data_IF_998024250697
#
_entry.id   IF_998024250697
#
_cell.length_a   1.000
_cell.length_b   1.000
_cell.length_c   1.000
_cell.angle_alpha   90.00
_cell.angle_beta   90.00
_cell.angle_gamma   90.00
#
_symmetry.space_group_name_H-M   'P 1'
#
loop_
_entity.id
_entity.type
_entity.pdbx_description
1 polymer ?
#
# COMPACT_ATOMS: atom_id res chain seq x y z
N UNK A 1 1.64 -3.49 -7.24
CA UNK A 1 -0.31 -3.43 -7.63
C UNK A 1 -0.29 -4.40 -8.35
N UNK A 2 -1.78 -4.89 -8.62
CA UNK A 2 -2.11 -5.31 -9.52
C UNK A 2 -2.22 -4.53 -11.27
N UNK A 3 -2.07 -5.39 -12.06
CA UNK A 3 -2.18 -5.33 -13.47
C UNK A 3 -3.45 -5.26 -13.44
N UNK A 4 -3.53 -3.51 -14.12
CA UNK A 4 -4.98 -3.54 -14.25
C UNK A 4 -6.08 -4.21 -15.57
N UNK A 5 -5.29 -5.02 -16.57
CA UNK A 5 -5.41 -5.84 -17.45
C UNK A 5 -6.02 -7.01 -16.49
N UNK A 6 -5.70 -7.54 -15.57
CA UNK A 6 -6.13 -8.70 -14.87
C UNK A 6 -7.78 -8.55 -14.58
N UNK A 7 -7.45 -7.00 -14.38
CA UNK A 7 -9.09 -6.82 -14.00
C UNK A 7 -10.02 -6.51 -15.06
N UNK A 8 -9.39 -6.05 -15.79
CA UNK A 8 -10.47 -6.18 -16.76
C UNK A 8 -10.93 -7.31 -17.17
N UNK A 9 -9.64 -8.36 -17.39
CA UNK A 9 -10.28 -9.74 -18.01
C UNK A 9 -10.98 -10.58 -17.23
N UNK A 10 -10.58 -10.33 -15.83
CA UNK A 10 -11.14 -10.92 -14.77
C UNK A 10 -12.07 -10.02 -13.75
N UNK A 11 -13.19 -9.49 -13.76
CA UNK A 11 -13.71 -8.55 -12.20
C UNK A 11 -13.90 -8.65 -11.79
N UNK A 12 -14.80 -10.18 -11.85
CA UNK A 12 -15.63 -10.83 -10.78
C UNK A 12 -14.29 -11.34 -10.00
N UNK A 13 -13.15 -11.88 -10.16
CA UNK A 13 -12.30 -12.67 -9.62
C UNK A 13 -11.62 -11.19 -8.19
N UNK A 14 -11.73 -10.48 -8.65
CA UNK A 14 -11.27 -8.82 -7.68
C UNK A 14 -12.50 -8.55 -6.59
N UNK A 15 -13.48 -8.92 -7.22
CA UNK A 15 -14.51 -8.17 -6.41
C UNK A 15 -14.66 -9.36 -5.25
N UNK A 16 -14.61 -10.50 -5.39
CA UNK A 16 -14.85 -11.80 -4.59
C UNK A 16 -13.72 -11.37 -3.94
N UNK A 17 -12.46 -11.37 -4.52
CA UNK A 17 -11.20 -11.27 -3.42
C UNK A 17 -11.24 -9.98 -2.54
N UNK A 18 -11.82 -9.11 -2.68
CA UNK A 18 -12.25 -7.92 -2.12
C UNK A 18 -13.19 -8.32 -0.84
N UNK A 19 -14.21 -8.79 -1.03
CA UNK A 19 -15.41 -9.31 -0.97
C UNK A 19 -14.98 -10.05 0.51
N UNK A 20 -14.13 -11.19 0.42
CA UNK A 20 -13.64 -12.36 1.26
C UNK A 20 -12.19 -11.98 2.31
N UNK A 21 -11.62 -10.63 1.97
CA UNK A 21 -10.79 -10.18 2.14
C UNK A 21 -11.66 -9.14 3.40
N UNK A 22 -13.11 -8.58 2.85
CA UNK A 22 -13.25 -6.97 3.44
C UNK A 22 -12.77 -6.30 3.29
N UNK A 23 -12.35 -5.86 2.16
CA UNK A 23 -11.69 -4.64 1.50
C UNK A 23 -12.95 -3.83 0.76
N UNK A 24 -13.20 -2.72 1.12
CA UNK A 24 -14.32 -2.00 0.71
C UNK A 24 -13.34 -0.66 -0.52
N UNK A 25 -13.71 -1.82 -1.80
CA UNK A 25 -13.32 -1.16 -3.28
C UNK A 25 -14.58 -1.24 -3.91
N UNK A 26 -14.92 -0.38 -5.04
CA UNK A 26 -15.60 -0.54 -5.67
C UNK A 26 -14.71 -1.17 -7.33
N UNK A 27 -14.87 -2.57 -8.03
CA UNK A 27 -14.07 -2.89 -8.85
C UNK A 27 -14.99 -1.91 -10.06
N UNK A 28 -16.19 -2.08 -10.08
CA UNK A 28 -16.87 -1.46 -11.56
C UNK A 28 -16.60 -0.04 -11.54
N UNK A 29 -16.59 0.35 -10.52
CA UNK A 29 -16.46 2.17 -10.45
C UNK A 29 -14.53 2.53 -11.08
N UNK A 30 -13.86 1.52 -10.50
CA UNK A 30 -12.42 1.68 -10.97
C UNK A 30 -12.37 0.97 -12.28
N UNK A 31 -13.29 0.46 -12.93
CA UNK A 31 -13.15 -0.33 -14.41
C UNK A 31 -13.47 0.66 -15.33
N UNK A 32 -14.89 1.62 -15.06
CA UNK A 32 -15.20 2.73 -15.64
C UNK A 32 -14.64 4.10 -15.88
N UNK A 33 -13.73 4.08 -14.49
CA UNK A 33 -12.98 5.04 -14.83
C UNK A 33 -11.79 4.96 -15.63
N UNK A 34 -10.98 3.81 -15.74
CA UNK A 34 -10.55 3.53 -17.38
C UNK A 34 -10.83 3.31 -18.41
N UNK A 35 -11.86 3.23 -18.54
CA UNK A 35 -12.72 3.22 -19.45
C UNK A 35 -12.71 4.36 -19.93
N UNK A 36 -13.11 5.24 -19.24
CA UNK A 36 -13.09 7.02 -19.50
C UNK A 36 -12.02 7.71 -19.78
N UNK A 37 -10.81 7.07 -18.65
CA UNK A 37 -9.45 7.75 -19.32
C UNK A 37 -8.74 7.17 -20.44
N UNK A 38 -9.10 5.67 -20.99
CA UNK A 38 -8.93 5.41 -22.53
C UNK A 38 -9.48 6.22 -23.48
N UNK A 39 -10.74 6.58 -23.12
CA UNK A 39 -11.35 7.14 -24.27
C UNK A 39 -11.20 8.89 -24.40
N UNK A 40 -10.55 9.28 -22.92
CA UNK A 40 -9.84 10.78 -22.83
C UNK A 40 -8.73 10.67 -23.92
N UNK A 41 -8.15 9.96 -23.58
CA UNK A 41 -6.96 9.85 -24.27
C UNK A 41 -7.20 9.33 -25.52
N UNK A 42 -8.01 8.67 -26.34
CA UNK A 42 -7.85 8.47 -27.59
C UNK A 42 -8.43 9.65 -28.45
N UNK A 43 -9.41 10.40 -27.75
CA UNK A 43 -10.05 11.63 -28.07
C UNK A 43 -8.59 12.93 -28.13
N UNK A 44 -7.75 13.08 -27.18
CA UNK A 44 -6.52 13.54 -26.97
C UNK A 44 -5.65 13.54 -28.08
N UNK A 45 -5.46 12.36 -28.73
CA UNK A 45 -4.85 11.79 -29.82
C UNK A 45 -5.81 12.59 -31.08
N UNK A 46 -6.88 12.60 -31.42
CA UNK A 46 -7.62 12.78 -31.96
C UNK A 46 -7.41 14.38 -32.37
N UNK A 47 -7.81 14.93 -31.04
CA UNK A 47 -7.22 16.48 -31.41
C UNK A 47 -6.09 17.14 -31.64
N UNK A 48 -5.34 16.35 -31.19
CA UNK A 48 -4.37 16.60 -31.40
C UNK A 48 -3.47 15.97 -32.85
N UNK A 49 -3.88 15.38 -33.60
CA UNK A 49 -3.97 14.61 -34.82
C UNK A 49 -4.62 15.85 -35.90
N UNK A 50 -5.65 16.31 -35.39
CA UNK A 50 -6.40 17.56 -36.31
C UNK A 50 -6.22 19.36 -36.11
N UNK A 51 -5.11 19.02 -35.02
CA UNK A 51 -4.43 20.43 -34.07
C UNK A 51 -3.38 20.69 -35.79
N UNK A 52 -2.79 19.63 -35.92
CA UNK A 52 -1.41 19.15 -36.72
C UNK A 52 -1.75 19.39 -37.99
N UNK A 53 -3.07 19.02 -38.68
CA UNK A 53 -3.67 18.72 -40.20
C UNK A 53 -3.88 20.49 -40.37
N UNK A 54 -4.64 21.50 -38.78
CA UNK A 54 -5.42 22.65 -39.27
C UNK A 54 -3.61 23.07 -39.64
N UNK A 55 -2.79 22.91 -38.73
CA UNK A 55 -1.85 23.86 -38.28
C UNK A 55 -0.89 24.21 -39.84
N UNK A 56 -0.85 22.61 -40.53
CA UNK A 56 -0.44 22.44 -42.35
C UNK A 56 -1.48 23.17 -43.11
N UNK A 57 -2.82 23.32 -42.75
CA UNK A 57 -3.48 24.49 -43.69
C UNK A 57 -3.37 25.68 -44.08
N UNK A 58 -3.19 26.73 -42.35
CA UNK A 58 -3.22 27.96 -42.53
C UNK A 58 -2.04 28.47 -43.50
N UNK A 59 -0.89 28.10 -43.48
CA UNK A 59 -0.08 28.95 -44.45
C UNK A 59 -0.67 28.74 -45.72
N UNK A 60 -1.28 27.51 -46.52
CA UNK A 60 -1.87 27.82 -47.68
C UNK A 60 -3.28 28.20 -48.30
N UNK A 61 -3.61 28.94 -46.90
CA UNK A 61 -5.31 28.90 -46.96
C UNK A 61 -5.46 30.95 -47.89
N UNK A 62 -6.31 31.05 -48.08
CA UNK A 62 -7.05 32.38 -48.49
C UNK A 62 -7.47 32.79 -46.80
N UNK A 63 -7.53 34.33 -46.47
CA UNK A 63 -7.33 34.88 -45.38
C UNK A 63 -8.68 34.54 -45.14
N UNK A 64 -9.91 34.86 -45.64
CA UNK A 64 -11.09 34.39 -45.37
C UNK A 64 -11.55 32.78 -44.89
N UNK A 65 -10.73 31.78 -45.39
CA UNK A 65 -10.33 30.24 -44.34
C UNK A 65 -9.07 30.31 -43.61
N UNK A 66 -8.29 31.18 -43.56
CA UNK A 66 -7.64 31.38 -42.54
C UNK A 66 -7.87 31.54 -40.81
N UNK A 67 -9.33 32.56 -40.75
CA UNK A 67 -10.15 33.02 -40.00
C UNK A 67 -10.93 31.47 -39.59
N UNK A 68 -11.49 30.98 -40.16
CA UNK A 68 -12.77 29.69 -39.63
C UNK A 68 -11.73 28.65 -39.11
N UNK A 69 -10.19 28.80 -39.47
CA UNK A 69 -9.13 27.55 -39.37
C UNK A 69 -8.58 28.03 -38.08
N UNK A 70 -8.57 29.53 -38.13
CA UNK A 70 -8.32 29.88 -36.40
C UNK A 70 -9.12 29.18 -35.23
N UNK A 71 -10.84 29.65 -35.66
CA UNK A 71 -11.41 29.13 -34.98
C UNK A 71 -11.82 28.24 -34.65
N UNK A 72 -11.68 27.26 -35.30
CA UNK A 72 -11.07 25.71 -35.05
C UNK A 72 -10.40 24.85 -34.17
N UNK A 73 -9.16 25.92 -34.14
CA UNK A 73 -7.94 25.77 -33.26
C UNK A 73 -8.04 25.87 -31.96
N UNK A 74 -8.77 27.19 -32.18
CA UNK A 74 -9.09 27.73 -30.53
C UNK A 74 -10.20 26.98 -29.67
N UNK A 75 -11.63 26.65 -30.37
CA UNK A 75 -12.05 25.22 -29.81
C UNK A 75 -11.09 23.69 -29.87
N UNK A 76 -10.45 23.35 -30.76
CA UNK A 76 -9.76 22.37 -30.57
C UNK A 76 -8.61 22.72 -28.66
N UNK A 77 -7.85 23.96 -28.89
CA UNK A 77 -7.37 23.62 -27.50
C UNK A 77 -8.35 23.87 -26.28
N UNK A 78 -9.42 24.62 -26.49
CA UNK A 78 -10.13 24.73 -25.14
C UNK A 78 -10.99 23.20 -24.66
N UNK A 79 -11.52 22.01 -25.96
CA UNK A 79 -11.62 20.74 -26.09
C UNK A 79 -10.73 20.05 -25.04
N UNK A 80 -9.14 20.09 -25.65
CA UNK A 80 -8.13 19.68 -25.27
C UNK A 80 -7.58 19.68 -23.31
N UNK A 81 -8.14 21.06 -23.45
CA UNK A 81 -7.73 21.92 -22.10
C UNK A 81 -8.97 20.64 -20.88
N UNK A 82 -10.36 21.32 -21.55
CA UNK A 82 -11.41 20.16 -20.67
C UNK A 82 -11.12 18.49 -20.41
N UNK A 83 -10.17 18.39 -21.83
CA UNK A 83 -10.48 16.84 -21.59
C UNK A 83 -9.22 16.40 -20.97
N UNK A 84 -8.24 17.48 -20.64
CA UNK A 84 -6.90 16.99 -19.90
C UNK A 84 -7.03 17.35 -18.12
N UNK A 85 -7.99 18.44 -17.77
CA UNK A 85 -8.24 18.42 -16.36
C UNK A 85 -9.29 17.62 -16.02
N UNK A 86 -10.12 16.25 -16.93
CA UNK A 86 -10.87 15.93 -16.80
C UNK A 86 -10.74 14.44 -16.73
N UNK A 87 -9.16 14.04 -17.64
CA UNK A 87 -8.17 13.27 -17.20
C UNK A 87 -7.86 12.88 -15.85
N UNK A 88 -6.83 13.97 -15.60
CA UNK A 88 -6.41 14.51 -14.14
C UNK A 88 -6.97 13.87 -12.81
N UNK A 89 -8.71 14.58 -13.16
CA UNK A 89 -9.48 13.48 -11.96
C UNK A 89 -9.76 12.53 -11.30
N UNK A 90 -9.88 11.97 -13.03
CA UNK A 90 -10.14 10.61 -13.41
C UNK A 90 -8.83 9.63 -12.82
N UNK A 91 -7.59 10.00 -13.10
CA UNK A 91 -6.76 9.18 -12.70
C UNK A 91 -6.29 9.04 -11.49
N UNK A 92 -6.21 10.24 -10.62
CA UNK A 92 -6.07 10.41 -9.31
C UNK A 92 -6.90 9.66 -8.25
N UNK A 93 -8.34 9.35 -8.95
CA UNK A 93 -9.21 8.79 -8.77
C UNK A 93 -9.00 6.99 -8.53
N UNK A 94 -8.77 6.80 -9.59
CA UNK A 94 -8.50 5.44 -10.22
C UNK A 94 -7.18 4.84 -9.43
N UNK A 95 -6.41 5.83 -9.51
CA UNK A 95 -5.01 5.56 -8.50
C UNK A 95 -5.51 5.03 -6.86
N UNK A 96 -6.05 5.89 -6.46
CA UNK A 96 -7.01 5.79 -5.16
C UNK A 96 -7.46 4.60 -4.67
N UNK A 97 -8.10 4.05 -6.21
CA UNK A 97 -8.94 2.58 -5.95
C UNK A 97 -7.70 1.56 -6.10
N UNK A 98 -6.76 1.62 -7.09
CA UNK A 98 -6.09 0.90 -7.51
C UNK A 98 -5.50 0.48 -6.05
N UNK A 99 -5.18 0.81 -5.21
CA UNK A 99 -4.37 0.80 -3.70
C UNK A 99 -4.71 0.15 -3.13
N UNK A 100 -6.42 0.15 -2.59
CA UNK A 100 -7.49 -0.48 -2.86
C UNK A 100 -7.72 -1.99 -2.82
N UNK A 101 -7.55 -2.59 -3.89
CA UNK A 101 -7.45 -3.89 -4.74
C UNK A 101 -7.43 -4.85 -4.56
N UNK A 102 -7.59 -5.87 -3.52
CA UNK A 102 -7.16 -7.02 -2.76
C UNK A 102 -6.45 -7.65 -3.87
N UNK A 103 -5.34 -8.36 -3.23
CA UNK A 103 -4.82 -9.59 -4.01
C UNK A 103 -5.55 -10.95 -4.01
N UNK A 104 -6.05 -11.20 -5.35
CA UNK A 104 -6.68 -12.49 -5.00
C UNK A 104 -5.87 -13.86 -3.74
N UNK A 105 -6.35 -14.21 -3.19
CA UNK A 105 -6.12 -15.09 -2.14
C UNK A 105 -5.49 -16.47 -3.26
N UNK A 106 -4.55 -17.61 -2.59
CA UNK A 106 -4.01 -18.78 -3.59
C UNK A 106 -5.41 -19.46 -3.39
N UNK A 107 -5.39 -20.45 -4.41
CA UNK A 107 -6.69 -21.74 -4.72
C UNK A 107 -6.80 -22.42 -3.05
N UNK A 108 -5.32 -22.40 -2.36
CA UNK A 108 -5.33 -23.24 -1.55
C UNK A 108 -5.47 -22.85 -0.27
N UNK A 109 -5.84 -21.54 -0.63
CA UNK A 109 -5.97 -20.76 0.89
C UNK A 109 -7.57 -20.47 1.22
N UNK A 110 -8.14 -21.39 2.63
CA UNK A 110 -9.11 -21.75 2.90
C UNK A 110 -9.60 -20.40 2.94
N UNK A 111 -10.90 -19.97 2.90
CA UNK A 111 -11.77 -18.97 3.21
C UNK A 111 -12.01 -19.36 4.67
N UNK A 112 -11.86 -17.76 5.68
CA UNK A 112 -11.95 -17.96 7.09
C UNK A 112 -12.52 -15.98 7.52
N UNK A 113 -13.95 -16.14 8.35
CA UNK A 113 -14.25 -15.18 8.59
C UNK A 113 -13.00 -13.97 9.93
N UNK A 114 -12.34 -14.82 10.21
CA UNK A 114 -11.73 -14.74 11.51
C UNK A 114 -10.53 -15.66 11.59
N UNK A 115 -9.83 -14.92 12.57
CA UNK A 115 -8.72 -15.68 13.05
C UNK A 115 -8.78 -17.30 13.87
N UNK A 116 -10.29 -17.33 14.26
CA UNK A 116 -10.57 -18.34 14.75
C UNK A 116 -10.71 -19.42 13.63
N UNK A 117 -10.74 -19.32 12.28
CA UNK A 117 -10.82 -20.31 11.46
C UNK A 117 -9.68 -20.63 10.42
N UNK A 118 -8.90 -20.31 11.31
CA UNK A 118 -7.36 -20.56 10.44
C UNK A 118 -6.97 -22.01 10.78
N UNK A 119 -7.06 -22.49 10.22
CA UNK A 119 -5.75 -24.41 10.18
C UNK A 119 -4.80 -24.43 10.47
N UNK A 120 -5.12 -25.03 11.34
CA UNK A 120 -3.05 -25.70 12.06
C UNK A 120 -2.43 -26.59 11.20
N UNK A 121 -1.60 -26.18 10.10
CA UNK A 121 -1.23 -27.34 10.02
C UNK A 121 -0.21 -28.10 9.87
N UNK A 122 0.92 -27.71 11.21
CA UNK A 122 1.57 -28.53 11.87
C UNK A 122 2.21 -28.26 12.89
N UNK A 123 1.86 -29.24 14.08
CA UNK A 123 2.48 -28.89 15.15
C UNK A 123 4.11 -29.56 15.56
N UNK A 124 4.99 -29.17 16.53
CA UNK A 124 6.44 -29.73 16.70
C UNK A 124 6.41 -29.42 18.19
N UNK A 125 7.17 -30.34 18.46
CA UNK A 125 7.48 -30.14 20.15
C UNK A 125 6.65 -31.03 21.34
N UNK A 126 6.67 -30.74 22.28
CA UNK A 126 5.75 -30.85 23.05
C UNK A 126 5.91 -30.05 24.51
N UNK A 127 4.46 -29.21 24.55
CA UNK A 127 4.35 -28.42 25.64
C UNK A 127 4.65 -28.99 26.76
N UNK A 128 5.65 -28.18 27.76
CA UNK A 128 5.73 -28.37 29.09
C UNK A 128 4.68 -28.79 29.71
N UNK A 129 5.00 -29.91 30.44
CA UNK A 129 4.44 -30.20 32.17
C UNK A 129 4.69 -29.56 33.13
N UNK A 130 4.34 -28.74 33.92
CA UNK A 130 4.79 -28.62 34.82
C UNK A 130 4.11 -29.16 36.50
N UNK A 131 5.19 -29.63 37.42
CA UNK A 131 4.34 -29.92 38.69
C UNK A 131 4.23 -28.82 39.91
N UNK A 132 4.71 -27.21 39.43
CA UNK A 132 4.14 -26.42 39.98
C UNK A 132 3.25 -25.49 39.45
N UNK A 133 3.17 -24.54 39.47
CA UNK A 133 1.98 -23.79 38.53
C UNK A 133 2.83 -22.64 38.19
N UNK A 134 2.88 -21.86 36.53
CA UNK A 134 3.53 -21.51 36.03
C UNK A 134 3.96 -19.95 36.41
N UNK A 135 4.49 -19.61 36.24
CA UNK A 135 4.49 -17.96 36.22
C UNK A 135 4.51 -17.27 34.37
N UNK A 136 3.48 -16.73 34.61
CA UNK A 136 3.79 -15.23 33.54
C UNK A 136 5.49 -14.89 33.36
N UNK A 137 5.18 -14.23 31.85
CA UNK A 137 6.85 -14.05 31.53
C UNK A 137 6.86 -12.41 32.39
N UNK A 138 5.88 -11.63 32.85
CA UNK A 138 5.70 -10.41 33.60
C UNK A 138 6.19 -10.90 34.89
N UNK A 139 5.36 -11.42 35.39
CA UNK A 139 5.98 -11.97 36.88
C UNK A 139 7.09 -12.48 37.26
N UNK A 140 7.96 -13.23 36.31
CA UNK A 140 8.68 -13.91 36.22
C UNK A 140 9.97 -12.75 36.07
N UNK A 141 9.86 -11.80 35.04
CA UNK A 141 10.96 -10.29 34.82
C UNK A 141 10.84 -10.01 35.93
N UNK A 142 9.42 -9.36 37.11
CA UNK A 142 9.74 -8.31 38.34
C UNK A 142 10.22 -9.77 38.93
N UNK A 143 10.18 -10.76 39.10
CA UNK A 143 10.49 -11.57 40.48
C UNK A 143 12.20 -11.47 40.07
N UNK A 144 12.46 -11.52 39.35
CA UNK A 144 14.14 -11.78 39.01
C UNK A 144 14.21 -10.45 38.80
N UNK A 145 14.02 -9.47 38.90
CA UNK A 145 14.26 -7.96 38.60
C UNK A 145 15.01 -7.68 37.47
N UNK A 146 14.60 -8.56 36.32
CA UNK A 146 15.04 -8.29 35.10
C UNK A 146 14.14 -7.37 34.46
N UNK A 147 12.71 -7.11 34.25
CA UNK A 147 11.91 -6.33 33.85
C UNK A 147 11.25 -5.30 34.99
N UNK A 148 11.59 -4.25 33.88
CA UNK A 148 11.00 -2.59 35.11
C UNK A 148 9.65 -1.57 34.37
N UNK A 149 8.59 -2.51 34.57
CA UNK A 149 7.59 -1.45 33.96
C UNK A 149 7.36 -0.41 34.43
N UNK A 150 7.19 -0.06 35.29
CA UNK A 150 6.93 1.20 36.55
C UNK A 150 7.86 2.28 36.03
N UNK A 151 9.49 1.95 35.93
CA UNK A 151 10.19 3.09 34.73
C UNK A 151 9.73 3.33 33.45
N UNK A 152 9.61 2.32 32.85
CA UNK A 152 8.88 2.07 31.80
C UNK A 152 7.42 3.40 31.31
N UNK A 153 6.51 2.91 31.90
CA UNK A 153 5.44 4.13 32.05
C UNK A 153 5.68 5.38 32.46
N UNK A 154 6.35 5.43 33.69
CA UNK A 154 6.69 6.49 34.20
C UNK A 154 8.25 7.36 32.95
N UNK A 155 8.79 6.80 31.78
CA UNK A 155 8.98 7.28 30.74
C UNK A 155 8.65 7.88 29.89
N UNK A 156 7.80 6.99 29.07
CA UNK A 156 7.07 6.77 28.02
C UNK A 156 5.46 6.49 27.89
N UNK A 157 5.08 5.94 29.26
CA UNK A 157 3.40 5.86 29.16
C UNK A 157 3.37 4.00 28.80
N UNK A 158 1.66 3.85 28.65
CA UNK A 158 1.08 2.67 29.08
C UNK A 158 1.91 2.11 27.43
N UNK A 159 2.22 0.76 27.92
CA UNK A 159 3.08 -0.62 26.56
C UNK A 159 4.58 -0.40 26.82
N UNK A 160 5.05 0.73 27.43
CA UNK A 160 6.60 0.45 27.88
C UNK A 160 7.37 -0.37 28.88
N UNK A 161 8.57 -0.76 28.86
CA UNK A 161 9.49 -1.14 29.82
C UNK A 161 10.65 -1.47 30.01
N UNK A 162 11.51 -1.35 30.84
CA UNK A 162 12.88 -1.15 30.90
C UNK A 162 13.33 -3.08 30.69
N UNK A 163 14.31 -3.70 30.23
CA UNK A 163 14.71 -4.85 30.30
C UNK A 163 16.37 -4.13 31.28
N UNK A 164 16.86 -4.90 32.57
CA UNK A 164 17.57 -4.78 33.43
C UNK A 164 18.49 -5.71 33.45
N UNK A 165 20.20 -5.48 33.68
CA UNK A 165 21.29 -7.18 34.13
C UNK A 165 20.66 -7.98 32.75
N UNK A 166 20.33 -9.65 33.44
CA UNK A 166 20.33 -10.31 32.71
C UNK A 166 19.25 -10.43 31.86
N UNK A 167 18.28 -9.45 31.93
CA UNK A 167 16.90 -9.85 31.21
C UNK A 167 17.61 -8.68 29.85
N UNK A 168 18.18 -7.68 29.89
CA UNK A 168 18.65 -6.39 28.94
C UNK A 168 19.84 -7.52 27.98
N UNK A 169 20.67 -8.61 28.37
CA UNK A 169 22.10 -9.54 27.71
C UNK A 169 21.14 -10.29 27.28
N UNK A 170 20.35 -10.82 27.70
CA UNK A 170 19.57 -11.85 27.21
C UNK A 170 18.96 -11.45 25.62
N UNK A 171 18.15 -10.21 25.69
CA UNK A 171 17.54 -9.37 25.08
C UNK A 171 18.66 -9.78 23.54
N UNK A 172 19.48 -8.87 23.68
CA UNK A 172 20.52 -8.96 23.08
C UNK A 172 21.37 -9.83 22.54
N UNK A 173 21.59 -10.98 23.33
CA UNK A 173 22.01 -12.12 23.03
C UNK A 173 21.24 -12.74 22.00
N UNK A 174 19.73 -13.03 21.94
CA UNK A 174 18.67 -13.55 20.92
C UNK A 174 18.60 -12.73 19.73
N UNK A 175 18.63 -11.33 19.46
CA UNK A 175 19.01 -10.57 18.78
C UNK A 175 19.66 -10.99 17.52
N UNK A 176 21.07 -10.99 18.38
CA UNK A 176 22.42 -11.70 17.58
C UNK A 176 22.45 -12.96 17.20
N UNK A 177 22.05 -13.89 17.74
CA UNK A 177 21.44 -15.07 17.82
C UNK A 177 20.63 -15.53 16.50
N UNK A 178 19.21 -14.60 15.95
CA UNK A 178 18.65 -14.50 15.21
C UNK A 178 19.67 -14.30 13.71
N UNK A 179 19.89 -13.18 13.91
CA UNK A 179 20.91 -12.13 13.13
C UNK A 179 22.09 -13.61 12.50
N UNK A 180 23.21 -13.82 13.50
CA UNK A 180 24.07 -14.91 12.38
C UNK A 180 23.25 -16.51 12.00
N UNK A 181 22.54 -16.62 12.34
CA UNK A 181 21.55 -17.54 12.03
C UNK A 181 20.92 -17.67 10.55
N UNK A 182 20.60 -16.54 10.66
CA UNK A 182 20.16 -15.89 8.68
C UNK A 182 21.19 -15.75 8.26
N UNK A 183 22.47 -15.47 8.67
CA UNK A 183 24.08 -15.09 7.76
C UNK A 183 24.01 -16.35 7.23
N UNK A 184 24.63 -17.22 8.39
CA UNK A 184 24.86 -18.12 8.18
C UNK A 184 23.75 -19.32 6.83
N UNK A 185 22.97 -18.85 6.80
CA UNK A 185 21.86 -19.40 5.45
C UNK A 185 21.61 -18.56 4.24
N UNK A 186 22.96 -17.50 4.43
CA UNK A 186 23.62 -17.00 3.00
C UNK A 186 22.91 -15.43 2.45
N UNK A 187 21.85 -15.00 3.94
CA UNK A 187 21.29 -13.46 3.98
C UNK A 187 22.17 -12.95 3.58
N UNK A 188 22.48 -11.28 3.27
CA UNK A 188 23.44 -10.27 3.60
C UNK A 188 22.96 -9.39 4.47
N UNK A 189 23.34 -8.99 5.70
CA UNK A 189 22.58 -8.55 6.85
C UNK A 189 22.32 -6.66 6.43
N UNK A 190 21.55 -6.36 6.38
CA UNK A 190 21.38 -4.49 6.12
C UNK A 190 20.99 -4.06 7.43
N UNK A 191 21.83 -2.71 8.07
CA UNK A 191 21.24 -1.69 9.14
C UNK A 191 20.80 -0.52 8.39
N UNK A 192 19.41 -0.62 8.16
CA UNK A 192 18.49 0.32 7.60
C UNK A 192 17.74 1.62 8.48
N UNK A 193 17.50 2.65 7.72
CA UNK A 193 16.75 3.57 9.01
C UNK A 193 15.28 3.12 9.14
N UNK A 194 15.11 3.67 10.35
CA UNK A 194 14.00 3.01 11.21
C UNK A 194 12.67 4.46 10.67
N UNK A 195 12.94 5.41 10.07
CA UNK A 195 12.04 6.58 10.01
C UNK A 195 12.08 6.10 8.28
N UNK A 196 10.65 6.37 7.38
CA UNK A 196 10.64 6.57 6.35
C UNK A 196 9.10 7.24 6.03
N UNK A 197 9.80 7.99 4.16
CA UNK A 197 8.63 8.55 3.49
C UNK A 197 7.10 7.51 3.23
N UNK A 198 6.46 8.53 3.08
CA UNK A 198 4.85 8.10 2.77
C UNK A 198 4.83 6.84 1.24
N UNK A 199 6.22 7.32 0.43
CA UNK A 199 5.58 6.53 -0.67
C UNK A 199 6.30 5.14 -0.59
N UNK A 200 7.11 4.80 1.03
CA UNK A 200 7.45 3.68 0.95
C UNK A 200 6.84 3.05 1.52
N UNK A 201 6.16 3.25 2.72
CA UNK A 201 4.60 2.94 2.87
C UNK A 201 3.68 2.73 2.63
N UNK A 202 3.28 3.31 0.88
CA UNK A 202 2.80 2.94 0.04
C UNK A 202 2.78 1.68 -0.87
N UNK A 203 4.78 1.80 -1.09
CA UNK A 203 4.86 0.67 -1.72
C UNK A 203 4.98 -0.62 -1.23
N UNK A 204 4.72 -0.78 0.80
CA UNK A 204 4.79 -2.22 1.13
C UNK A 204 3.05 -2.33 0.91
N UNK A 205 2.04 -1.78 0.81
CA UNK A 205 1.25 -2.02 0.78
C UNK A 205 0.37 -1.30 2.47
N UNK A 206 1.47 -1.14 3.35
CA UNK A 206 1.37 -0.60 4.82
C UNK A 206 0.57 1.06 4.77
N UNK A 207 0.30 1.73 3.67
CA UNK A 207 -0.65 2.46 3.11
C UNK A 207 -1.52 2.40 1.94
N UNK A 208 -2.45 2.62 1.86
CA UNK A 208 -3.28 3.45 2.80
C UNK A 208 -3.91 2.16 3.63
N UNK A 209 -4.29 2.68 5.03
CA UNK A 209 -5.19 1.84 5.65
C UNK A 209 -4.42 1.47 7.12
N UNK A 210 -3.40 1.66 7.34
CA UNK A 210 -2.86 1.66 8.34
C UNK A 210 -2.16 2.51 9.27
N UNK A 211 -2.22 3.68 8.66
CA UNK A 211 -1.87 5.13 9.11
C UNK A 211 -1.73 4.60 10.96
N UNK A 212 -2.69 4.26 11.44
CA UNK A 212 -3.19 4.41 12.61
C UNK A 212 -2.07 3.45 13.78
N UNK A 213 -1.34 2.25 12.90
CA UNK A 213 -0.83 1.93 13.71
C UNK A 213 1.12 2.18 13.42
N UNK A 214 1.48 3.32 13.16
CA UNK A 214 2.13 3.99 12.65
C UNK A 214 2.45 5.34 13.94
N UNK A 215 4.16 5.80 13.72
CA UNK A 215 4.19 7.00 14.78
C UNK A 215 4.53 8.24 13.24
N UNK A 216 4.20 9.35 13.68
CA UNK A 216 4.36 10.67 12.14
C UNK A 216 4.98 11.48 13.31
N UNK A 217 6.25 11.65 12.51
CA UNK A 217 7.02 13.11 12.63
C UNK A 217 6.25 13.95 12.09
N UNK A 218 5.34 14.96 12.16
CA UNK A 218 4.93 15.72 11.55
C UNK A 218 5.56 16.67 10.56
N UNK A 219 6.84 17.75 11.48
CA UNK A 219 7.68 18.20 10.74
C UNK A 219 8.27 17.95 10.13
N UNK A 220 8.78 16.51 9.67
CA UNK A 220 10.26 16.05 8.78
C UNK A 220 9.18 15.36 7.89
N UNK A 221 8.26 15.09 8.07
CA UNK A 221 6.95 14.28 7.05
C UNK A 221 7.29 12.87 6.74
N UNK A 222 7.93 12.17 8.20
CA UNK A 222 8.60 10.78 8.18
C UNK A 222 7.55 9.78 9.11
N UNK A 223 7.15 8.49 8.79
CA UNK A 223 6.77 7.79 9.66
C UNK A 223 7.23 6.66 10.28
#
# INVERSE_FOLDING_TARGET
MIDIKEIRENPDRFKKAAKDKGFKVNIDRLLKLDSTIKQAKQNLQSIAAEKNRLGKLIPKSSDDKKQTTLEKLAVLKEQEKIQNQGMEGCESELNKLMLLVAQPADDDVPFGEDDTQNVEIRREGKIRQFDFEPKDHVQLGLALGIIDIERGVKLAGTRNYFLKGDGALLHWAVLRFAMDFMVDKGYVPFSVPVLMKDETMTGTGFFPGSEDQTYRMEKDQLN
#
